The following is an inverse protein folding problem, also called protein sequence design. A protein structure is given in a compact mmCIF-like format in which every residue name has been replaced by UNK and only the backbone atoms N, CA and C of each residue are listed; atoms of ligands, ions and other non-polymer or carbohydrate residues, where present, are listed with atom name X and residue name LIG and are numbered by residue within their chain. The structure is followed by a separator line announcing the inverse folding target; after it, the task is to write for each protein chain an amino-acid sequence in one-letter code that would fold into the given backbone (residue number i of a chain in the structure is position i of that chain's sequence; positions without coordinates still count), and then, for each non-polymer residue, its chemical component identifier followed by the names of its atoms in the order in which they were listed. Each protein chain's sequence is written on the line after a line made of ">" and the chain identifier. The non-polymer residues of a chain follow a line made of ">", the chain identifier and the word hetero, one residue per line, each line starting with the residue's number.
data_IF_345444459901
#
_entry.id   IF_345444459901
#
_cell.length_a   1.000
_cell.length_b   1.000
_cell.length_c   1.000
_cell.angle_alpha   90.00
_cell.angle_beta   90.00
_cell.angle_gamma   90.00
#
_symmetry.space_group_name_H-M   'P 1'
#
loop_
_entity.id
_entity.type
_entity.pdbx_description
1 polymer ?
#
# COMPACT_ATOMS: atom_id res chain seq x y z
N UNK A 1 -10.70 -15.41 -32.09
CA UNK A 1 -11.25 -14.52 -32.13
C UNK A 1 -10.45 -13.44 -32.15
N UNK A 2 -11.11 -11.92 -32.71
CA UNK A 2 -9.79 -10.62 -31.95
C UNK A 2 -10.70 -10.16 -30.69
N UNK A 3 -9.52 -10.21 -30.10
CA UNK A 3 -9.54 -9.21 -28.90
C UNK A 3 -9.66 -8.05 -28.83
N UNK A 4 -11.14 -7.37 -27.95
CA UNK A 4 -11.04 -5.95 -28.36
C UNK A 4 -10.80 -5.39 -27.48
N UNK A 5 -9.66 -4.45 -27.27
CA UNK A 5 -9.01 -4.01 -25.85
C UNK A 5 -9.78 -3.32 -25.35
N UNK A 6 -10.52 -3.21 -24.00
CA UNK A 6 -11.13 -2.71 -23.11
C UNK A 6 -10.39 -1.65 -22.63
N UNK A 7 -10.83 -0.40 -22.28
CA UNK A 7 -10.60 1.09 -21.21
C UNK A 7 -11.53 0.47 -19.97
N UNK A 8 -10.53 0.40 -19.02
CA UNK A 8 -11.63 0.53 -17.75
C UNK A 8 -11.17 1.90 -16.60
N UNK A 9 -11.97 2.53 -16.92
CA UNK A 9 -11.50 3.83 -15.93
C UNK A 9 -12.08 3.96 -14.26
N UNK A 10 -11.83 5.05 -14.00
CA UNK A 10 -11.72 4.64 -12.68
C UNK A 10 -13.38 4.62 -11.60
N UNK A 11 -14.32 4.98 -12.58
CA UNK A 11 -15.88 4.43 -12.52
C UNK A 11 -16.30 3.14 -12.39
N UNK A 12 -15.39 2.92 -13.56
CA UNK A 12 -15.88 1.30 -13.94
C UNK A 12 -15.04 0.58 -12.84
N UNK A 13 -13.28 0.70 -12.27
CA UNK A 13 -13.14 -0.02 -11.44
C UNK A 13 -13.87 -0.16 -9.92
N UNK A 14 -14.63 1.40 -9.51
CA UNK A 14 -15.46 1.69 -8.25
C UNK A 14 -16.13 0.47 -8.32
N UNK A 15 -17.08 0.25 -9.52
CA UNK A 15 -18.32 -0.27 -9.73
C UNK A 15 -17.81 -1.45 -9.35
N UNK A 16 -16.79 -2.19 -9.79
CA UNK A 16 -16.41 -3.73 -10.05
C UNK A 16 -16.07 -4.40 -8.68
N UNK A 17 -15.54 -3.00 -7.71
CA UNK A 17 -14.64 -3.56 -6.66
C UNK A 17 -15.29 -4.34 -5.55
N UNK A 18 -14.53 -5.66 -5.17
CA UNK A 18 -15.07 -6.06 -3.76
C UNK A 18 -13.68 -6.23 -3.50
N UNK A 19 -13.13 -5.51 -2.05
CA UNK A 19 -11.97 -5.46 -1.33
C UNK A 19 -11.62 -6.50 -0.66
N UNK A 20 -12.97 -7.70 -0.01
CA UNK A 20 -11.91 -9.09 0.28
C UNK A 20 -11.59 -10.31 -0.87
N UNK A 21 -12.64 -9.41 -2.20
CA UNK A 21 -11.55 -10.72 -3.24
C UNK A 21 -10.11 -10.47 -3.72
N UNK A 22 -10.12 -9.17 -3.80
CA UNK A 22 -8.95 -8.22 -4.21
C UNK A 22 -8.14 -8.49 -3.09
N UNK A 23 -7.81 -8.69 -2.22
CA UNK A 23 -7.29 -9.00 -1.22
C UNK A 23 -6.50 -10.41 -1.27
N UNK A 24 -7.72 -11.48 -1.40
CA UNK A 24 -7.09 -12.78 -1.74
C UNK A 24 -6.79 -12.77 -3.15
N UNK A 25 -6.74 -11.64 -4.31
CA UNK A 25 -5.79 -11.55 -5.32
C UNK A 25 -4.78 -11.56 -5.08
N UNK A 26 -4.10 -10.62 -4.23
CA UNK A 26 -2.95 -9.95 -3.64
C UNK A 26 -2.29 -10.72 -2.86
N UNK A 27 -2.58 -11.78 -2.07
CA UNK A 27 -2.13 -12.50 -1.32
C UNK A 27 -1.63 -14.09 -2.13
N UNK A 28 -2.01 -14.09 -3.20
CA UNK A 28 -1.56 -15.12 -4.24
C UNK A 28 -0.44 -14.56 -4.99
N UNK A 29 -0.57 -13.49 -5.37
CA UNK A 29 0.47 -12.56 -6.37
C UNK A 29 1.84 -12.58 -4.83
N UNK A 30 1.44 -11.89 -3.49
CA UNK A 30 2.51 -11.94 -2.62
C UNK A 30 3.46 -13.06 -2.27
N UNK A 31 2.88 -14.12 -2.64
CA UNK A 31 3.02 -15.34 -2.36
C UNK A 31 4.05 -16.07 -3.50
N UNK A 32 3.43 -15.99 -4.68
CA UNK A 32 4.28 -16.06 -5.46
C UNK A 32 5.61 -15.45 -6.02
N UNK A 33 5.69 -13.85 -5.82
CA UNK A 33 6.66 -12.73 -5.78
C UNK A 33 7.62 -13.82 -4.25
N UNK A 34 7.44 -13.85 -3.58
CA UNK A 34 8.21 -14.62 -2.81
C UNK A 34 8.85 -16.46 -2.80
N UNK A 35 8.29 -16.64 -3.60
CA UNK A 35 8.65 -18.10 -3.78
C UNK A 35 9.51 -17.77 -5.22
N UNK A 36 9.38 -16.67 -5.62
CA UNK A 36 10.32 -16.73 -6.63
C UNK A 36 10.21 -17.15 -7.96
N UNK A 37 8.44 -16.66 -8.32
CA UNK A 37 7.70 -17.26 -8.97
C UNK A 37 7.36 -16.24 -10.24
N UNK A 38 7.79 -14.65 -10.13
CA UNK A 38 7.21 -14.10 -10.65
C UNK A 38 8.89 -13.79 -11.35
N UNK A 39 8.51 -12.57 -12.11
CA UNK A 39 9.52 -11.35 -12.30
C UNK A 39 9.00 -10.36 -12.68
N UNK A 40 9.31 -9.62 -11.31
CA UNK A 40 9.06 -8.36 -10.76
C UNK A 40 10.40 -7.27 -11.22
N UNK A 41 11.05 -6.80 -12.07
CA UNK A 41 11.96 -5.75 -11.63
C UNK A 41 12.27 -4.94 -10.84
N UNK A 42 13.10 -4.38 -9.96
CA UNK A 42 12.53 -2.78 -9.73
C UNK A 42 12.49 -2.26 -10.58
N UNK A 43 11.91 -0.75 -10.38
CA UNK A 43 10.64 0.31 -11.40
C UNK A 43 12.18 0.78 -11.93
N UNK A 44 11.69 0.89 -13.57
CA UNK A 44 12.35 2.26 -14.22
C UNK A 44 12.04 3.38 -13.67
N UNK A 45 13.01 4.19 -13.55
CA UNK A 45 13.04 5.60 -12.86
C UNK A 45 13.54 6.40 -14.13
N UNK A 46 12.56 7.13 -15.76
CA UNK A 46 13.37 7.87 -16.25
C UNK A 46 13.03 9.09 -16.27
N UNK A 47 13.88 10.19 -15.46
CA UNK A 47 13.73 11.77 -15.47
C UNK A 47 13.47 12.26 -16.89
N UNK A 48 12.04 13.41 -17.00
CA UNK A 48 12.13 13.82 -17.81
C UNK A 48 11.95 15.41 -17.56
N UNK A 49 12.01 16.51 -18.96
CA UNK A 49 11.72 17.76 -18.42
C UNK A 49 11.90 18.57 -17.02
N UNK A 50 13.08 18.27 -16.74
CA UNK A 50 13.88 18.80 -15.70
C UNK A 50 13.67 18.22 -14.01
N UNK A 51 12.13 18.36 -13.43
CA UNK A 51 11.90 17.91 -12.60
C UNK A 51 10.75 16.67 -12.59
N UNK A 52 10.35 16.40 -13.83
CA UNK A 52 9.56 15.15 -13.89
C UNK A 52 10.01 14.13 -14.18
N UNK A 53 9.45 12.82 -13.34
CA UNK A 53 10.02 11.34 -13.73
C UNK A 53 8.74 10.24 -14.29
N UNK A 54 9.24 9.49 -15.08
CA UNK A 54 8.42 8.84 -15.70
C UNK A 54 8.72 7.32 -15.13
N UNK A 55 7.94 6.76 -14.67
CA UNK A 55 8.57 5.08 -13.45
C UNK A 55 7.64 4.41 -14.87
N UNK A 56 8.23 2.89 -15.02
CA UNK A 56 7.93 1.83 -15.67
C UNK A 56 8.10 0.73 -14.84
N UNK A 57 7.23 -0.11 -14.84
CA UNK A 57 6.80 -1.17 -13.89
C UNK A 57 5.98 -2.14 -14.08
N UNK A 58 7.15 -3.31 -14.99
CA UNK A 58 6.78 -4.46 -15.85
C UNK A 58 7.02 -5.27 -14.68
N UNK A 59 5.60 -6.37 -14.79
CA UNK A 59 5.83 -7.91 -14.39
C UNK A 59 5.06 -8.98 -15.07
N UNK A 60 5.84 -10.15 -14.97
CA UNK A 60 5.00 -11.19 -15.37
C UNK A 60 5.04 -12.63 -14.18
N UNK A 61 4.40 -13.39 -14.34
CA UNK A 61 3.83 -14.43 -13.88
C UNK A 61 3.59 -15.65 -14.64
N UNK A 62 4.30 -17.18 -14.95
CA UNK A 62 3.80 -17.96 -15.49
C UNK A 62 3.23 -18.80 -14.85
N UNK A 63 3.46 -18.65 -13.71
CA UNK A 63 2.31 -19.67 -13.00
C UNK A 63 0.96 -18.71 -12.72
N UNK A 64 0.83 -17.39 -12.09
CA UNK A 64 -0.26 -16.59 -12.10
C UNK A 64 -0.86 -16.61 -13.40
N UNK A 65 -0.17 -16.57 -14.38
CA UNK A 65 -0.94 -16.77 -15.90
C UNK A 65 -1.40 -14.94 -16.37
N UNK A 66 -0.11 -14.09 -16.00
CA UNK A 66 -0.21 -13.13 -16.11
C UNK A 66 0.79 -12.54 -16.72
N UNK A 67 0.71 -10.61 -17.28
CA UNK A 67 1.90 -9.96 -18.08
C UNK A 67 1.38 -8.64 -18.17
N UNK A 68 2.49 -7.57 -18.03
CA UNK A 68 1.45 -6.33 -18.29
C UNK A 68 2.58 -5.19 -17.06
N UNK A 69 2.41 -4.02 -17.38
CA UNK A 69 3.22 -2.91 -17.02
C UNK A 69 2.35 -1.87 -16.25
N UNK A 70 2.72 -1.22 -15.55
CA UNK A 70 2.51 0.02 -14.69
C UNK A 70 3.15 0.89 -15.14
N UNK A 71 2.55 2.38 -15.66
CA UNK A 71 3.69 3.52 -15.81
C UNK A 71 2.73 4.52 -14.86
N UNK A 72 3.58 5.60 -14.39
CA UNK A 72 3.44 6.45 -13.65
C UNK A 72 4.27 7.31 -14.04
N UNK A 73 3.54 8.93 -14.10
CA UNK A 73 4.13 10.37 -14.65
C UNK A 73 4.15 11.01 -13.06
N UNK A 74 5.21 11.34 -12.93
CA UNK A 74 5.46 12.59 -11.43
C UNK A 74 5.42 13.77 -12.08
N UNK A 75 4.77 14.77 -12.38
CA UNK A 75 5.22 16.04 -12.76
C UNK A 75 4.75 17.42 -11.99
N UNK A 76 5.61 17.33 -10.88
CA UNK A 76 5.00 18.52 -9.59
C UNK A 76 4.83 19.90 -9.97
N UNK A 77 5.16 20.67 -11.22
CA UNK A 77 4.31 21.78 -11.51
C UNK A 77 3.44 21.75 -12.54
N UNK A 78 2.12 20.70 -12.63
CA UNK A 78 1.06 21.06 -12.64
C UNK A 78 -0.10 21.10 -11.99
N UNK A 79 0.54 21.19 -10.57
CA UNK A 79 -0.60 21.95 -9.74
C UNK A 79 -0.77 23.26 -10.08
N UNK A 80 0.45 24.27 -10.55
CA UNK A 80 0.30 24.95 -11.20
C UNK A 80 -0.86 25.31 -12.49
N UNK A 81 -0.96 24.52 -13.12
CA UNK A 81 -1.96 24.12 -14.61
C UNK A 81 -3.61 23.65 -13.79
N UNK A 82 -3.55 23.52 -12.96
CA UNK A 82 -4.67 22.96 -12.49
C UNK A 82 -5.01 21.63 -12.68
N UNK A 83 -3.42 20.37 -12.82
CA UNK A 83 -3.80 19.35 -13.72
C UNK A 83 -3.08 18.23 -12.43
N UNK A 84 -3.26 17.59 -12.21
CA UNK A 84 -3.07 15.94 -11.21
C UNK A 84 -1.20 16.08 -12.07
N UNK A 85 -0.75 16.43 -10.58
CA UNK A 85 0.48 15.93 -10.30
C UNK A 85 1.27 14.05 -10.45
N UNK A 86 0.42 13.73 -10.08
CA UNK A 86 0.68 11.80 -10.41
C UNK A 86 -0.45 11.65 -11.58
N UNK A 87 -0.09 10.78 -12.61
CA UNK A 87 -0.58 10.34 -13.87
C UNK A 87 -0.72 9.06 -13.91
N UNK A 88 -0.73 7.72 -14.19
CA UNK A 88 -0.58 6.78 -13.99
C UNK A 88 -1.64 5.44 -15.18
N UNK A 89 -1.11 4.74 -15.54
CA UNK A 89 -1.93 3.50 -16.87
C UNK A 89 -1.36 2.16 -16.18
N UNK A 90 -2.17 1.05 -16.36
CA UNK A 90 -1.99 -0.42 -15.95
C UNK A 90 -2.31 -0.62 -17.13
N UNK A 91 -1.26 -1.62 -17.84
CA UNK A 91 -1.66 -2.02 -19.65
C UNK A 91 -1.49 -3.27 -18.81
N UNK A 92 -2.72 -4.47 -18.95
CA UNK A 92 -2.57 -5.31 -19.08
C UNK A 92 -2.63 -6.53 -20.55
N UNK A 93 -1.99 -7.32 -20.43
CA UNK A 93 -1.89 -8.11 -21.71
C UNK A 93 -2.18 -9.87 -21.48
N UNK A 94 -2.60 -10.50 -22.78
CA UNK A 94 -2.89 -12.00 -22.41
C UNK A 94 -1.69 -12.68 -22.39
N UNK A 95 -1.44 -13.94 -21.16
CA UNK A 95 -0.07 -14.06 -21.32
C UNK A 95 0.36 -15.05 -22.18
N UNK A 96 -0.68 -15.89 -22.88
CA UNK A 96 -0.14 -16.80 -24.14
C UNK A 96 -0.08 -16.07 -25.47
N UNK A 97 -0.38 -14.85 -25.86
CA UNK A 97 -0.29 -13.79 -26.92
C UNK A 97 0.57 -13.06 -27.05
N UNK A 98 0.66 -12.46 -26.24
CA UNK A 98 1.22 -11.10 -25.93
C UNK A 98 -0.01 -10.17 -26.29
N UNK A 99 -1.60 -10.22 -27.01
CA UNK A 99 -1.92 -9.23 -27.13
C UNK A 99 -2.65 -8.35 -26.20
N UNK A 100 -2.87 -6.70 -25.82
CA UNK A 100 -3.16 -6.18 -25.52
C UNK A 100 -5.18 -6.40 -24.61
N UNK A 101 -4.86 -6.80 -23.52
CA UNK A 101 -6.52 -6.98 -23.40
C UNK A 101 -7.45 -5.35 -22.67
N UNK A 102 -6.04 -5.16 -22.22
CA UNK A 102 -6.91 -3.71 -21.08
C UNK A 102 -6.32 -2.97 -20.86
N UNK A 103 -6.64 -1.67 -21.23
CA UNK A 103 -5.32 -0.18 -19.93
C UNK A 103 -6.80 0.30 -19.06
N UNK A 104 -5.95 -0.19 -17.97
CA UNK A 104 -6.85 0.47 -16.71
C UNK A 104 -6.01 1.97 -16.06
N UNK A 105 -7.18 2.88 -15.53
CA UNK A 105 -6.54 4.04 -14.75
C UNK A 105 -6.08 3.95 -13.85
N UNK A 106 -4.87 4.23 -13.54
CA UNK A 106 -3.46 3.44 -12.57
C UNK A 106 -3.53 4.58 -10.99
N UNK A 107 -4.62 5.57 -11.45
CA UNK A 107 -4.57 6.25 -9.96
C UNK A 107 -5.72 5.67 -9.14
N UNK A 108 -6.73 4.92 -9.59
CA UNK A 108 -7.94 3.97 -8.64
C UNK A 108 -6.87 2.70 -8.85
N UNK A 109 -6.41 1.89 -9.80
CA UNK A 109 -5.72 0.68 -8.96
C UNK A 109 -5.11 0.61 -8.10
N UNK A 110 -3.91 2.21 -8.13
CA UNK A 110 -2.89 2.07 -7.33
C UNK A 110 -3.53 2.22 -5.79
N UNK A 111 -4.38 2.93 -5.87
CA UNK A 111 -5.44 3.04 -4.40
C UNK A 111 -5.68 1.81 -4.32
N UNK A 112 -6.51 0.79 -4.67
CA UNK A 112 -7.11 -0.04 -4.16
C UNK A 112 -6.00 -1.25 -3.87
N UNK A 113 -4.60 -1.54 -5.03
CA UNK A 113 -3.81 -1.95 -4.38
C UNK A 113 -2.59 -2.26 -3.14
N UNK A 114 -3.05 -0.31 -2.65
CA UNK A 114 -2.32 0.00 -1.95
C UNK A 114 -2.72 -0.53 -0.46
N UNK A 115 -3.85 -0.73 -0.39
CA UNK A 115 -5.10 -0.66 -0.10
C UNK A 115 -4.45 -2.12 0.39
N UNK A 116 -5.19 -3.05 -0.36
CA UNK A 116 -5.24 -4.44 -0.68
C UNK A 116 -3.67 -4.65 0.11
N UNK A 117 -2.89 -4.67 -0.58
CA UNK A 117 -1.21 -5.03 0.39
C UNK A 117 -1.14 -5.14 1.63
N UNK A 118 -1.71 -3.96 2.11
CA UNK A 118 -2.08 -3.45 3.66
C UNK A 118 -3.09 -4.16 4.60
N UNK A 119 -4.00 -4.09 3.52
CA UNK A 119 -4.48 -5.48 4.31
C UNK A 119 -4.70 -7.01 4.58
N UNK A 120 -3.90 -7.59 3.69
CA UNK A 120 -3.00 -8.84 3.88
C UNK A 120 -1.81 -8.55 4.76
N UNK A 121 -1.19 -7.81 5.31
CA UNK A 121 -0.19 -7.28 6.17
C UNK A 121 -1.29 -7.58 7.83
N UNK A 122 -2.33 -6.60 7.43
CA UNK A 122 -2.95 -6.58 8.88
C UNK A 122 -3.33 -7.89 9.19
N UNK A 123 -4.06 -8.69 8.36
CA UNK A 123 -5.04 -9.74 8.68
C UNK A 123 -3.58 -10.95 9.40
N UNK A 124 -2.47 -10.82 8.65
CA UNK A 124 -1.15 -11.60 9.05
C UNK A 124 -0.63 -10.88 10.39
N UNK A 125 -0.71 -9.72 11.00
CA UNK A 125 0.56 -9.18 11.63
C UNK A 125 -0.21 -8.10 13.07
N UNK A 126 -1.43 -8.07 12.61
CA UNK A 126 -2.84 -6.94 13.72
C UNK A 126 -3.39 -8.25 14.67
N UNK A 127 -3.61 -8.21 15.73
CA UNK A 127 -4.32 -8.25 16.92
C UNK A 127 -5.67 -9.14 16.32
N UNK A 128 -6.24 -10.20 16.24
CA UNK A 128 -7.65 -10.70 15.54
C UNK A 128 -8.95 -9.96 16.39
N UNK A 129 -8.31 -9.42 17.24
CA UNK A 129 -9.81 -8.09 18.21
C UNK A 129 -9.63 -6.85 17.91
N UNK A 130 -8.11 -6.83 17.21
CA UNK A 130 -8.52 -5.11 17.15
C UNK A 130 -9.83 -4.29 16.44
N UNK A 131 -9.73 -2.86 17.65
CA UNK A 131 -10.98 -2.06 17.29
C UNK A 131 -10.65 -0.79 17.11
N UNK A 132 -9.68 -0.55 17.28
CA UNK A 132 -8.95 1.01 16.94
C UNK A 132 -8.35 0.95 15.93
N UNK A 133 -8.22 1.61 15.00
CA UNK A 133 -7.63 2.44 13.99
C UNK A 133 -7.18 3.61 13.80
N UNK A 134 -5.87 4.00 13.14
CA UNK A 134 -5.61 5.46 13.80
C UNK A 134 -5.10 5.69 12.16
N UNK A 135 -5.35 6.55 11.32
CA UNK A 135 -4.71 6.89 10.08
C UNK A 135 -3.71 8.33 10.16
N UNK A 136 -2.76 8.11 9.96
CA UNK A 136 -1.93 9.73 9.89
C UNK A 136 -2.10 9.97 8.33
N UNK A 137 -2.55 10.71 7.65
CA UNK A 137 -2.85 11.43 6.59
C UNK A 137 -3.97 11.48 5.76
N UNK A 138 -4.45 12.31 5.19
CA UNK A 138 -5.82 12.47 4.59
C UNK A 138 -5.77 12.05 3.01
N UNK A 139 -4.79 11.79 2.55
CA UNK A 139 -4.98 11.80 0.81
C UNK A 139 -5.14 10.62 0.31
N UNK A 140 -5.21 10.60 -0.98
CA UNK A 140 -5.92 9.68 -1.96
C UNK A 140 -6.05 8.47 -1.21
N UNK A 141 -4.62 7.52 -0.91
CA UNK A 141 -4.66 6.18 -0.87
C UNK A 141 -5.49 6.02 0.89
N UNK A 142 -5.14 6.79 1.29
CA UNK A 142 -6.32 6.79 2.86
C UNK A 142 -7.33 6.29 2.68
N UNK A 143 -8.13 6.11 2.00
CA UNK A 143 -9.69 5.84 2.04
C UNK A 143 -9.69 4.28 1.76
N UNK A 144 -8.40 3.99 0.72
CA UNK A 144 -8.32 2.54 0.23
C UNK A 144 -7.68 0.96 1.36
N UNK A 145 -6.65 2.04 2.20
CA UNK A 145 -6.27 1.49 3.38
C UNK A 145 -7.31 1.29 4.44
N UNK A 146 -7.83 1.87 4.55
CA UNK A 146 -9.46 1.90 5.28
C UNK A 146 -10.41 0.91 5.18
N UNK A 147 -10.74 1.00 3.93
CA UNK A 147 -11.64 0.15 2.75
C UNK A 147 -10.65 -1.56 3.09
N UNK A 148 -9.57 -1.77 3.54
CA UNK A 148 -9.07 -2.98 2.99
C UNK A 148 -8.83 -3.20 4.34
N UNK A 149 -8.27 -2.23 5.37
CA UNK A 149 -8.26 -3.06 7.01
C UNK A 149 -10.09 -3.37 7.18
N UNK A 150 -11.06 -2.45 6.80
CA UNK A 150 -12.42 -2.79 7.73
C UNK A 150 -12.90 -4.20 6.93
N UNK A 151 -11.97 -4.56 5.82
CA UNK A 151 -12.58 -5.78 5.50
C UNK A 151 -12.13 -7.33 5.86
N UNK A 152 -10.81 -6.98 6.82
CA UNK A 152 -9.92 -7.78 7.71
C UNK A 152 -10.18 -7.60 9.15
N UNK A 153 -10.65 -6.72 9.44
CA UNK A 153 -10.99 -6.57 11.34
C UNK A 153 -12.26 -5.95 11.20
N UNK A 154 -12.47 -6.11 12.67
CA UNK A 154 -14.23 -5.65 13.19
C UNK A 154 -13.86 -4.16 13.91
N UNK A 155 -13.10 -3.49 12.99
CA UNK A 155 -13.09 -2.19 13.27
C UNK A 155 -14.10 -0.99 13.98
N UNK A 156 -14.01 -0.71 14.95
CA UNK A 156 -15.92 -0.08 15.99
C UNK A 156 -14.99 1.41 15.63
N UNK A 157 -13.68 2.12 15.89
CA UNK A 157 -13.81 3.70 15.48
C UNK A 157 -12.50 3.64 14.96
N UNK A 158 -12.34 5.15 13.96
CA UNK A 158 -11.48 5.21 13.66
C UNK A 158 -11.16 6.97 14.20
N UNK A 159 -9.43 6.86 14.12
CA UNK A 159 -9.05 8.27 14.51
C UNK A 159 -8.12 8.53 13.41
N UNK A 160 -8.08 10.17 13.10
CA UNK A 160 -7.70 10.23 11.92
C UNK A 160 -6.75 11.45 12.21
N UNK A 161 -5.84 11.90 11.80
CA UNK A 161 -4.60 13.43 11.98
C UNK A 161 -4.30 13.55 11.06
N UNK A 162 -3.95 15.12 10.37
CA UNK A 162 -3.29 14.94 9.56
C UNK A 162 -2.37 16.25 9.69
N UNK A 163 -1.86 16.65 8.57
CA UNK A 163 -1.41 18.29 9.00
C UNK A 163 -1.87 19.38 8.69
N UNK A 164 -2.93 19.71 7.97
CA UNK A 164 -4.04 20.15 7.58
C UNK A 164 -5.05 19.89 8.64
N UNK A 165 -6.19 20.52 9.46
CA UNK A 165 -6.42 19.86 10.11
C UNK A 165 -8.30 19.90 9.81
N UNK A 166 -8.15 20.51 9.04
CA UNK A 166 -9.30 21.00 7.99
C UNK A 166 -9.84 19.54 6.67
N UNK A 167 -8.68 19.16 6.13
CA UNK A 167 -8.59 18.44 5.50
C UNK A 167 -9.30 16.65 6.51
N UNK A 168 -8.43 16.81 7.43
CA UNK A 168 -9.02 15.72 8.14
C UNK A 168 -10.34 15.81 8.34
N UNK A 169 -11.31 16.69 9.06
CA UNK A 169 -12.43 17.07 9.44
C UNK A 169 -13.22 16.18 7.87
N UNK A 170 -12.70 16.94 6.89
CA UNK A 170 -13.97 16.85 5.47
C UNK A 170 -13.43 15.18 4.98
N UNK A 171 -12.46 15.04 5.15
CA UNK A 171 -11.99 13.35 4.63
C UNK A 171 -12.71 12.53 5.59
N UNK A 172 -12.75 12.82 7.19
CA UNK A 172 -13.46 11.64 8.48
C UNK A 172 -14.72 11.76 7.83
N UNK A 173 -15.60 13.35 7.63
CA UNK A 173 -17.30 13.44 7.23
C UNK A 173 -17.06 11.96 5.69
N UNK A 174 -16.16 12.29 5.20
CA UNK A 174 -16.60 11.17 3.70
C UNK A 174 -16.72 9.96 4.07
N UNK A 175 -15.52 8.93 5.18
CA UNK A 175 -15.50 7.83 5.40
C UNK A 175 -16.55 7.63 6.52
N UNK A 176 -17.03 8.63 7.65
CA UNK A 176 -18.46 8.35 8.27
C UNK A 176 -19.35 7.81 7.31
N UNK A 177 -19.60 8.97 5.92
CA UNK A 177 -20.79 8.32 5.44
C UNK A 177 -20.88 7.27 4.46
N UNK A 178 -19.58 6.91 3.98
CA UNK A 178 -18.95 5.98 3.48
C UNK A 178 -19.48 4.72 4.02
N UNK A 179 -19.03 4.46 5.19
CA UNK A 179 -18.80 2.85 5.89
C UNK A 179 -19.68 3.23 7.27
N UNK A 180 -20.09 3.97 7.75
CA UNK A 180 -21.23 4.18 8.32
C UNK A 180 -20.46 3.69 9.73
N UNK A 181 -19.13 4.76 10.39
CA UNK A 181 -18.32 4.20 11.65
C UNK A 181 -17.81 5.01 12.37
N UNK A 182 -18.07 5.25 13.47
CA UNK A 182 -17.22 6.76 14.17
C UNK A 182 -16.09 6.66 13.80
N UNK A 183 -16.16 8.08 13.64
CA UNK A 183 -14.25 8.72 13.17
C UNK A 183 -14.17 10.06 14.14
N UNK A 184 -13.07 10.01 14.89
CA UNK A 184 -13.19 11.27 15.58
C UNK A 184 -11.57 11.81 14.77
N UNK A 185 -11.49 12.70 14.81
CA UNK A 185 -10.58 14.24 14.60
C UNK A 185 -9.45 14.33 15.47
N UNK A 186 -8.29 14.25 15.42
CA UNK A 186 -7.03 14.58 16.16
C UNK A 186 -5.96 16.14 15.82
N UNK A 187 -5.93 17.04 16.56
CA UNK A 187 -4.84 17.86 16.08
C UNK A 187 -3.12 16.99 16.13
N UNK A 188 -3.19 16.45 16.33
CA UNK A 188 -2.17 15.88 17.20
C UNK A 188 -2.13 14.00 16.54
N UNK A 189 -1.10 13.53 15.99
CA UNK A 189 -0.77 12.49 15.23
C UNK A 189 -0.71 11.68 16.59
N UNK A 190 -0.28 11.96 17.60
CA UNK A 190 0.68 11.11 18.93
C UNK A 190 -0.72 11.40 19.57
N UNK A 191 -1.68 11.98 19.82
CA UNK A 191 -2.83 11.79 20.44
C UNK A 191 -3.80 10.61 19.46
N UNK A 192 -3.63 10.69 18.33
CA UNK A 192 -4.37 9.92 17.30
C UNK A 192 -4.10 8.38 17.54
N UNK A 193 -2.51 8.09 17.56
CA UNK A 193 -1.98 6.61 17.86
C UNK A 193 -1.97 6.33 19.07
N UNK A 194 -2.02 7.19 20.14
CA UNK A 194 -2.22 6.43 21.70
C UNK A 194 -3.25 5.09 21.97
N UNK A 195 -4.27 5.77 21.77
CA UNK A 195 -5.26 4.01 21.83
C UNK A 195 -5.41 3.24 20.33
N UNK A 196 -4.41 2.99 19.15
CA UNK A 196 -4.87 2.65 18.39
C UNK A 196 -4.44 1.15 18.98
N UNK A 197 -5.17 -0.06 17.89
CA UNK A 197 -4.62 -1.64 17.54
C UNK A 197 -3.81 -1.37 16.39
N UNK A 198 -4.40 -0.88 15.33
CA UNK A 198 -3.86 -0.81 14.14
C UNK A 198 -3.33 0.79 13.91
N UNK A 199 -2.42 1.32 13.25
CA UNK A 199 -1.95 2.81 13.03
C UNK A 199 -1.59 2.28 11.39
N UNK A 200 -2.08 3.45 10.86
CA UNK A 200 -1.80 3.81 9.50
C UNK A 200 -0.59 4.85 9.06
N UNK A 201 0.22 5.24 8.27
CA UNK A 201 0.91 6.26 8.19
C UNK A 201 1.29 6.11 6.66
N UNK A 202 0.74 7.15 6.22
CA UNK A 202 0.05 7.67 4.52
C UNK A 202 0.03 9.16 4.32
N UNK A 203 1.47 9.44 4.69
CA UNK A 203 1.83 10.77 4.05
C UNK A 203 3.05 10.67 3.37
N UNK A 204 3.30 12.24 2.77
CA UNK A 204 3.95 12.34 1.92
C UNK A 204 5.32 13.26 2.75
N UNK A 205 4.97 12.80 4.14
CA UNK A 205 6.36 14.11 4.63
C UNK A 205 7.52 13.73 5.17
N UNK A 206 8.97 14.55 4.58
CA UNK A 206 10.08 13.88 5.11
C UNK A 206 10.90 13.64 6.39
N UNK A 207 10.11 13.91 7.44
CA UNK A 207 10.21 13.57 8.68
C UNK A 207 9.06 13.34 9.68
N UNK A 208 9.41 12.10 10.41
CA UNK A 208 8.81 11.42 11.21
C UNK A 208 7.43 12.17 11.64
N UNK A 209 6.26 11.42 11.04
CA UNK A 209 5.10 11.77 11.88
C UNK A 209 4.46 11.66 12.85
N UNK A 210 5.43 11.52 14.01
CA UNK A 210 4.49 10.91 15.40
C UNK A 210 6.34 10.60 16.04
N UNK A 211 5.80 10.65 17.62
CA UNK A 211 7.31 10.87 18.43
C UNK A 211 6.78 10.24 19.96
N UNK A 212 5.64 9.61 19.64
CA UNK A 212 5.38 8.45 20.83
C UNK A 212 6.15 7.21 20.45
N UNK A 213 5.81 6.65 21.30
CA UNK A 213 6.47 4.88 21.07
C UNK A 213 5.15 4.19 20.93
N UNK A 214 5.35 3.48 19.87
CA UNK A 214 4.13 2.71 19.83
C UNK A 214 3.98 1.15 21.08
N UNK A 215 2.36 1.38 21.76
CA UNK A 215 2.33 0.57 22.84
C UNK A 215 2.36 -1.14 22.29
N UNK A 216 2.39 -1.62 23.06
CA UNK A 216 2.25 -3.30 22.84
C UNK A 216 1.15 -3.81 22.42
N UNK A 217 1.82 -4.68 21.93
CA UNK A 217 -0.08 -5.04 20.62
C UNK A 217 -0.11 -4.21 19.54
N UNK A 218 0.49 -2.81 19.26
CA UNK A 218 0.25 -2.34 17.88
C UNK A 218 0.68 -3.28 16.25
N UNK A 219 -0.27 -2.70 16.05
CA UNK A 219 0.51 -2.78 14.41
C UNK A 219 0.63 -1.88 13.36
N UNK A 220 1.82 -1.77 12.61
CA UNK A 220 1.82 -0.14 12.15
C UNK A 220 1.85 -0.83 10.73
N UNK A 221 0.93 -0.46 9.86
CA UNK A 221 1.32 -0.45 8.32
C UNK A 221 1.69 1.38 8.15
N UNK A 222 3.27 1.06 7.10
CA UNK A 222 3.94 2.21 6.67
C UNK A 222 3.79 2.35 5.56
N UNK A 223 3.08 3.44 5.11
CA UNK A 223 2.98 3.65 3.40
C UNK A 223 3.54 4.75 2.50
N UNK A 224 3.52 5.59 3.42
CA UNK A 224 4.03 6.91 2.69
C UNK A 224 5.18 7.60 1.61
N UNK A 225 6.09 6.75 2.65
CA UNK A 225 7.63 6.72 2.04
C UNK A 225 8.01 6.18 0.60
N UNK A 226 8.38 6.62 -0.15
CA UNK A 226 8.33 5.70 -1.51
C UNK A 226 10.14 6.14 -1.89
N UNK A 227 10.57 7.07 -1.41
CA UNK A 227 11.86 7.55 -1.76
C UNK A 227 12.89 7.65 -0.49
N UNK A 228 14.00 7.67 -0.81
CA UNK A 228 15.33 7.28 0.51
C UNK A 228 15.73 8.80 1.04
N UNK A 229 15.23 9.65 1.06
CA UNK A 229 14.98 10.81 1.24
C UNK A 229 13.45 11.36 2.20
N UNK A 230 12.64 10.67 2.51
CA UNK A 230 11.25 10.38 2.77
C UNK A 230 11.17 9.23 4.23
N UNK A 231 11.36 10.01 5.25
CA UNK A 231 10.93 9.54 6.25
C UNK A 231 9.14 9.66 7.26
N UNK A 232 8.33 8.70 7.29
CA UNK A 232 6.99 8.88 8.07
C UNK A 232 7.27 8.46 9.33
N UNK A 233 7.90 7.35 9.85
CA UNK A 233 8.02 6.57 10.86
C UNK A 233 9.87 6.79 11.89
N UNK A 234 9.71 7.18 13.64
CA UNK A 234 10.52 7.94 13.66
C UNK A 234 11.71 6.40 13.86
N UNK A 235 12.68 6.60 13.48
CA UNK A 235 14.15 5.47 13.13
C UNK A 235 13.84 4.46 14.54
N UNK A 236 13.51 5.25 15.53
CA UNK A 236 13.37 3.95 16.95
C UNK A 236 11.94 3.23 17.02
N UNK A 237 11.14 3.53 16.32
CA UNK A 237 9.89 2.72 15.91
C UNK A 237 10.54 1.15 15.68
N UNK A 238 12.12 1.36 14.78
CA UNK A 238 12.56 -0.31 14.30
C UNK A 238 12.69 -0.79 15.85
N UNK A 239 13.70 0.25 16.76
CA UNK A 239 13.94 -0.62 17.76
C UNK A 239 13.09 -1.24 18.47
N UNK A 240 11.79 -1.20 18.53
CA UNK A 240 10.21 -1.20 19.56
C UNK A 240 9.94 -2.69 18.98
N UNK A 241 9.73 -2.57 17.57
CA UNK A 241 9.30 -3.34 16.62
C UNK A 241 9.74 -5.02 16.84
N UNK A 242 9.18 -6.23 17.16
CA UNK A 242 9.48 -7.13 17.37
C UNK A 242 9.56 -8.25 15.99
N UNK A 243 8.30 -7.66 14.65
CA UNK A 243 8.61 -8.10 13.50
C UNK A 243 8.88 -7.03 12.13
N UNK A 244 9.20 -6.55 11.70
CA UNK A 244 9.49 -5.83 10.29
C UNK A 244 9.20 -6.91 9.09
N UNK A 245 8.34 -6.37 8.79
CA UNK A 245 7.68 -6.77 7.19
C UNK A 245 8.04 -6.03 6.34
N UNK A 246 8.06 -6.44 4.96
CA UNK A 246 8.34 -6.10 3.71
C UNK A 246 7.65 -6.60 2.76
N UNK A 247 7.16 -6.03 1.16
CA UNK A 247 6.61 -7.02 0.49
C UNK A 247 7.82 -7.48 -0.77
N UNK A 248 8.97 -6.83 -0.50
CA UNK A 248 10.55 -6.95 -1.29
C UNK A 248 11.13 -6.15 -0.35
N UNK A 249 12.10 -7.55 -0.10
CA UNK A 249 13.15 -6.45 0.75
C UNK A 249 14.52 -5.75 -0.24
N UNK A 250 14.42 -6.31 -1.32
CA UNK A 250 15.37 -5.52 -2.42
C UNK A 250 14.54 -4.24 -2.32
N UNK A 251 13.38 -4.04 -2.97
CA UNK A 251 12.74 -2.90 -3.24
C UNK A 251 12.21 -1.83 -2.33
N UNK A 252 12.39 -2.29 -0.76
CA UNK A 252 12.13 -1.55 0.25
C UNK A 252 13.39 -1.15 0.76
N UNK A 253 14.57 -2.02 1.19
CA UNK A 253 15.95 -1.35 1.35
C UNK A 253 16.21 -0.22 0.15
N UNK A 254 16.16 -0.35 -0.54
CA UNK A 254 16.50 0.44 -2.13
C UNK A 254 15.77 1.94 -2.17
N UNK A 255 14.00 1.64 -1.84
CA UNK A 255 13.73 2.79 -2.28
C UNK A 255 13.03 4.09 -1.01
N UNK A 256 13.10 3.33 -0.07
CA UNK A 256 12.47 4.33 1.10
C UNK A 256 13.20 4.34 2.81
N UNK A 257 13.03 5.42 2.68
CA UNK A 257 14.18 5.98 3.75
C UNK A 257 13.27 6.08 5.17
N UNK A 258 12.28 5.36 5.25
CA UNK A 258 11.88 4.91 6.56
C UNK A 258 12.97 3.52 6.85
N UNK A 259 13.81 2.89 5.81
CA UNK A 259 14.42 2.28 6.68
C UNK A 259 15.94 2.27 6.51
N UNK A 260 15.96 3.29 5.33
CA UNK A 260 17.35 3.88 4.79
C UNK A 260 17.87 4.56 5.55
N UNK A 261 17.15 5.57 6.08
CA UNK A 261 17.53 6.64 7.01
C UNK A 261 17.97 5.77 8.41
N UNK A 262 17.64 5.20 8.89
CA UNK A 262 17.94 4.00 10.47
C UNK A 262 18.73 3.41 10.31
N UNK A 263 19.10 2.80 8.58
CA UNK A 263 20.33 2.26 8.09
C UNK A 263 21.43 3.28 8.66
N UNK A 264 21.48 4.16 7.93
CA UNK A 264 22.33 4.94 8.17
C UNK A 264 23.07 5.68 9.11
N UNK A 265 21.88 5.56 10.49
CA UNK A 265 22.21 6.13 11.56
C UNK A 265 22.47 5.03 12.36
N UNK A 266 22.77 3.60 11.96
CA UNK A 266 23.19 2.62 12.93
C UNK A 266 22.14 1.79 13.21
N UNK A 267 20.80 2.32 13.58
CA UNK A 267 19.77 1.78 14.53
C UNK A 267 19.21 0.45 13.94
N UNK A 268 19.06 0.53 12.13
CA UNK A 268 18.62 -0.69 11.94
C UNK A 268 19.76 -1.51 11.01
N UNK A 269 19.44 -2.86 10.93
CA UNK A 269 20.65 -3.78 10.09
C UNK A 269 19.20 -4.54 9.40
N UNK A 270 20.05 -5.19 8.72
CA UNK A 270 19.15 -6.06 7.52
C UNK A 270 18.80 -7.27 8.10
N UNK A 271 19.29 -7.69 9.06
CA UNK A 271 19.34 -9.24 9.84
C UNK A 271 17.95 -8.57 10.86
N UNK A 272 17.32 -7.02 11.11
CA UNK A 272 16.51 -7.18 11.62
C UNK A 272 15.16 -7.32 11.28
N UNK A 273 15.60 -7.29 9.78
CA UNK A 273 14.09 -7.40 9.02
C UNK A 273 13.87 -8.95 8.96
N UNK A 274 12.00 -9.49 9.73
CA UNK A 274 11.94 -10.51 9.42
C UNK A 274 11.46 -11.43 8.65
N UNK A 275 10.72 -10.84 7.28
CA UNK A 275 10.58 -11.63 6.28
C UNK A 275 9.96 -10.40 5.01
N UNK A 276 9.83 -11.23 4.30
CA UNK A 276 8.44 -10.86 2.91
C UNK A 276 7.34 -11.14 3.11
N UNK A 277 6.38 -10.45 3.02
CA UNK A 277 4.90 -10.55 3.52
C UNK A 277 4.64 -12.18 2.81
N UNK A 278 5.03 -12.59 1.32
CA UNK A 278 4.56 -13.97 0.95
C UNK A 278 5.51 -14.87 1.67
N UNK A 279 5.99 -14.45 2.56
CA UNK A 279 6.65 -15.98 2.86
C UNK A 279 6.08 -16.12 4.26
N UNK A 280 5.26 -15.30 5.04
CA UNK A 280 4.04 -15.09 5.87
C UNK A 280 2.96 -15.73 5.74
N UNK A 281 2.58 -15.60 4.32
CA UNK A 281 1.25 -16.23 3.60
C UNK A 281 1.31 -17.96 3.08
N UNK A 282 2.87 -17.93 3.21
CA UNK A 282 3.12 -19.35 2.67
C UNK A 282 3.27 -20.11 4.17
N UNK A 283 3.54 -19.58 4.86
CA UNK A 283 3.87 -20.45 5.92
C UNK A 283 5.15 -20.50 6.11
N UNK A 284 6.26 -20.34 5.59
CA UNK A 284 7.75 -20.22 5.72
C UNK A 284 8.37 -19.28 7.04
N UNK A 285 7.55 -18.14 7.15
CA UNK A 285 7.76 -17.62 8.35
C UNK A 285 6.45 -17.28 9.10
N UNK A 286 6.36 -17.10 10.21
CA UNK A 286 5.38 -16.55 10.93
C UNK A 286 4.71 -15.27 11.42
N UNK A 287 3.60 -14.72 11.14
CA UNK A 287 3.11 -13.48 11.74
C UNK A 287 3.42 -13.45 12.99
N UNK A 288 1.90 -12.62 13.62
CA UNK A 288 1.98 -12.56 14.48
C UNK A 288 1.84 -13.65 15.82
N UNK A 289 2.56 -13.70 16.97
CA UNK A 289 2.78 -14.80 17.71
C UNK A 289 1.81 -14.56 19.20
N UNK A 290 1.88 -13.46 19.25
CA UNK A 290 1.74 -12.74 21.07
C UNK A 290 0.66 -11.58 20.88
N UNK A 291 0.07 -11.21 21.83
CA UNK A 291 -0.44 -10.16 22.13
C UNK A 291 0.11 -8.80 22.39
N UNK A 292 1.08 -8.86 23.04
CA UNK A 292 2.01 -7.97 22.69
C UNK A 292 3.23 -7.52 22.37
N UNK A 293 3.27 -8.21 21.11
CA UNK A 293 4.30 -8.07 19.50
C UNK A 293 3.71 -6.65 18.98
N UNK A 294 4.58 -5.59 19.01
CA UNK A 294 4.77 -4.56 18.14
C UNK A 294 5.04 -5.29 16.70
N UNK A 295 4.08 -5.08 15.53
CA UNK A 295 4.26 -5.51 14.41
C UNK A 295 4.73 -3.98 13.21
N UNK A 296 5.81 -4.41 12.33
CA UNK A 296 5.69 -2.98 11.08
C UNK A 296 5.94 -3.47 10.03
N UNK A 297 4.88 -3.47 9.14
CA UNK A 297 4.83 -3.72 7.63
C UNK A 297 5.52 -2.19 6.92
N UNK A 298 6.33 -2.42 6.20
CA UNK A 298 6.61 -1.07 5.45
C UNK A 298 6.52 -1.54 3.72
N UNK A 299 5.56 -0.95 3.16
CA UNK A 299 4.91 -0.73 2.03
C UNK A 299 5.59 0.06 0.77
N UNK A 300 6.23 -0.36 -0.56
CA UNK A 300 6.71 0.41 -1.32
C UNK A 300 6.11 0.15 -2.57
N UNK A 301 5.43 -0.91 -2.53
CA UNK A 301 4.20 -1.15 -3.87
C UNK A 301 5.45 -2.64 -4.67
N UNK A 302 5.00 -3.20 -5.72
CA UNK A 302 5.28 -4.40 -6.30
C UNK A 302 4.74 -4.44 -7.66
N UNK A 303 5.01 -4.57 -9.05
CA UNK A 303 4.88 -4.18 -9.95
C UNK A 303 3.92 -5.80 -9.99
N UNK A 304 3.76 -6.83 -9.95
CA UNK A 304 3.14 -7.86 -9.70
C UNK A 304 2.09 -7.75 -9.53
N UNK A 305 1.96 -7.05 -8.37
CA UNK A 305 0.64 -6.97 -7.45
C UNK A 305 -0.46 -6.01 -8.10
N UNK A 306 0.22 -4.84 -9.00
CA UNK A 306 -0.74 -4.01 -10.01
C UNK A 306 -1.13 -5.16 -10.95
N UNK A 307 -0.37 -5.89 -11.74
CA UNK A 307 -0.77 -7.14 -12.67
C UNK A 307 -1.85 -7.95 -11.95
N UNK A 308 -2.14 -8.05 -10.89
CA UNK A 308 -2.95 -9.10 -10.68
C UNK A 308 -4.47 -8.71 -10.31
N UNK A 309 -4.00 -7.19 -9.80
CA UNK A 309 -5.48 -6.30 -9.44
C UNK A 309 -5.83 -5.93 -11.27
N UNK A 310 -5.08 -5.50 -11.77
CA UNK A 310 -5.84 -5.45 -13.34
C UNK A 310 -6.25 -6.36 -13.95
N UNK A 311 -6.15 -7.65 -13.73
CA UNK A 311 -6.78 -8.94 -14.12
C UNK A 311 -7.88 -9.07 -13.41
N UNK A 312 -7.73 -8.77 -11.91
CA UNK A 312 -9.12 -8.80 -11.28
C UNK A 312 -10.08 -8.02 -11.90
N UNK A 313 -9.92 -6.69 -12.44
CA UNK A 313 -10.91 -5.95 -12.86
C UNK A 313 -11.20 -6.45 -14.04
N UNK A 314 -10.40 -6.85 -14.86
CA UNK A 314 -10.83 -7.22 -16.27
C UNK A 314 -11.61 -8.25 -16.37
N UNK A 315 -11.19 -9.47 -15.36
CA UNK A 315 -12.12 -10.43 -15.36
C UNK A 315 -13.07 -10.36 -14.74
N UNK A 316 -13.24 -9.43 -14.14
CA UNK A 316 -14.96 -8.89 -13.63
C UNK A 316 -15.84 -8.09 -14.58
N UNK A 317 -15.01 -7.45 -15.34
CA UNK A 317 -15.99 -6.70 -16.16
C UNK A 317 -16.10 -7.53 -17.71
N UNK A 318 -15.41 -8.65 -18.03
CA UNK A 318 -15.91 -9.46 -18.87
C UNK A 318 -16.95 -10.69 -18.51
N UNK A 319 -16.88 -10.86 -17.08
CA UNK A 319 -18.11 -11.44 -16.54
C UNK A 319 -19.38 -10.80 -16.29
N UNK A 320 -19.08 -9.39 -16.41
CA UNK A 320 -20.85 -8.74 -16.41
C UNK A 320 -21.50 -8.44 -16.78
#
# INVERSE_FOLDING_TARGET
>A
GFIIMKYIDEQTQAQLLNMNEVILEVEKALQAFSENKTITPLRYVLPFNEQNRYLVMPALSDELNIVGLKTVSFAPENSKKGKATITGSVILSDYETGETLSILDGGFLTKVRTGAISGVATKYLAKENAKTLSVIGAGVQAEGLIEAILAVRDIEKIHIASRTFEKAENFAQNIRNRFNIKVSVFRSADEAIDSADIVVTATNANQPVYTHSLHPGVHLNAVGSFKPDMQEIPSETMLVANKIVVESMEAALEETGDLKIPQAEGILTKNMLHSELGDIISGEKVGRETEEEVTVFKSVGLAIVDIIVAQYFYKKLIQS
#
